data_IF_312094031974
#
_entry.id   IF_312094031974
#
_cell.length_a   1.000
_cell.length_b   1.000
_cell.length_c   1.000
_cell.angle_alpha   90.00
_cell.angle_beta   90.00
_cell.angle_gamma   90.00
#
_symmetry.space_group_name_H-M   'P 1'
#
loop_
_entity.id
_entity.type
_entity.pdbx_description
1 polymer ?
#
# COMPACT_ATOMS: atom_id res chain seq x y z
N UNK A 1 8.65 -28.78 -1.99
CA UNK A 1 7.89 -28.19 -1.63
C UNK A 1 6.44 -27.10 -0.65
N UNK A 2 5.53 -28.50 -0.34
CA UNK A 2 4.77 -27.94 0.64
C UNK A 2 5.44 -27.21 1.83
N UNK A 3 5.99 -27.78 2.41
CA UNK A 3 6.41 -27.57 3.75
C UNK A 3 7.11 -26.47 3.66
N UNK A 4 7.90 -25.68 2.45
CA UNK A 4 8.47 -24.39 2.56
C UNK A 4 7.52 -23.28 2.48
N UNK A 5 6.54 -23.39 1.60
CA UNK A 5 5.95 -23.26 1.36
C UNK A 5 4.44 -22.36 2.27
N UNK A 6 4.39 -23.66 3.36
CA UNK A 6 3.84 -23.84 4.71
C UNK A 6 4.50 -22.83 5.86
N UNK A 7 5.73 -22.81 5.65
CA UNK A 7 6.57 -22.49 7.13
C UNK A 7 6.74 -20.69 6.44
N UNK A 8 6.80 -20.21 5.16
CA UNK A 8 6.19 -19.04 4.72
C UNK A 8 5.09 -18.60 4.99
N UNK A 9 4.07 -18.98 5.27
CA UNK A 9 2.71 -19.10 5.26
C UNK A 9 2.28 -18.78 6.52
N UNK A 10 3.09 -18.71 7.72
CA UNK A 10 3.07 -18.93 8.98
C UNK A 10 2.71 -17.43 9.66
N UNK A 11 1.28 -17.47 10.35
CA UNK A 11 0.99 -16.23 10.81
C UNK A 11 2.07 -15.73 12.22
N UNK A 12 2.76 -16.89 12.72
CA UNK A 12 3.74 -16.37 13.74
C UNK A 12 5.22 -15.61 12.90
N UNK A 13 5.21 -15.75 12.02
CA UNK A 13 6.00 -15.37 11.19
C UNK A 13 6.01 -13.79 11.23
N UNK A 14 4.42 -13.64 10.06
CA UNK A 14 4.30 -12.53 9.71
C UNK A 14 4.06 -11.42 10.75
N UNK A 15 3.43 -12.08 11.98
CA UNK A 15 3.42 -10.69 13.46
C UNK A 15 4.75 -10.74 13.70
N UNK A 16 5.77 -11.49 14.25
CA UNK A 16 7.00 -11.18 14.27
C UNK A 16 7.55 -10.41 13.43
N UNK A 17 7.60 -10.41 12.29
CA UNK A 17 8.29 -9.59 11.36
C UNK A 17 8.17 -8.05 11.62
N UNK A 18 6.11 -7.97 11.60
CA UNK A 18 5.82 -6.85 11.46
C UNK A 18 5.83 -5.93 13.01
N UNK A 19 5.92 -6.77 13.59
CA UNK A 19 6.70 -5.68 15.27
C UNK A 19 8.08 -5.89 15.01
N UNK A 20 8.60 -6.64 14.56
CA UNK A 20 10.56 -6.28 14.46
C UNK A 20 10.77 -5.40 13.45
N UNK A 21 10.29 -5.34 12.20
CA UNK A 21 10.00 -4.08 11.56
C UNK A 21 9.94 -2.80 11.84
N UNK A 22 8.47 -2.64 12.70
CA UNK A 22 7.70 -1.37 13.80
C UNK A 22 8.90 -0.68 14.21
N UNK A 23 9.84 -1.92 15.18
CA UNK A 23 10.06 -1.52 16.58
C UNK A 23 11.19 -0.68 15.85
N UNK A 24 12.50 -1.51 14.67
CA UNK A 24 13.32 -1.18 13.81
C UNK A 24 12.92 0.21 13.27
N UNK A 25 11.81 0.21 12.64
CA UNK A 25 11.49 1.31 11.89
C UNK A 25 11.58 2.86 13.09
N UNK A 26 10.94 2.64 13.94
CA UNK A 26 10.66 3.73 15.06
C UNK A 26 12.38 4.34 15.44
N UNK A 27 13.58 3.08 15.60
CA UNK A 27 14.74 3.25 15.99
C UNK A 27 15.24 3.92 14.45
N UNK A 28 15.10 3.61 13.34
CA UNK A 28 15.82 4.77 12.31
C UNK A 28 14.97 5.92 12.35
N UNK A 29 13.81 6.35 12.46
CA UNK A 29 13.14 7.22 12.83
C UNK A 29 13.99 8.52 13.95
N UNK A 30 14.45 7.79 15.25
CA UNK A 30 15.18 8.64 15.86
C UNK A 30 16.53 8.89 15.98
N UNK A 31 17.27 7.84 15.23
CA UNK A 31 18.68 7.88 15.20
C UNK A 31 18.70 8.08 13.05
N UNK A 32 18.54 9.00 12.66
CA UNK A 32 18.95 9.51 11.43
C UNK A 32 20.45 9.14 10.82
N UNK A 33 20.66 8.73 9.58
CA UNK A 33 22.05 8.98 9.56
C UNK A 33 22.34 10.44 9.19
N UNK A 34 23.56 10.93 10.23
CA UNK A 34 24.03 12.53 9.77
C UNK A 34 24.88 12.19 8.45
N UNK A 35 24.69 13.04 7.41
CA UNK A 35 25.81 13.11 6.56
C UNK A 35 26.07 14.54 6.13
N UNK A 36 27.06 15.17 7.07
CA UNK A 36 27.34 16.53 7.54
C UNK A 36 26.09 17.11 7.95
N UNK A 37 25.83 18.33 7.24
CA UNK A 37 24.33 18.92 7.83
C UNK A 37 23.03 18.58 7.26
N UNK A 38 23.05 17.41 6.80
CA UNK A 38 21.70 16.67 6.24
C UNK A 38 21.29 15.48 6.89
N UNK A 39 20.07 15.55 7.31
CA UNK A 39 19.64 14.12 7.58
C UNK A 39 19.07 13.41 6.67
N UNK A 40 19.79 12.10 6.51
CA UNK A 40 19.71 11.30 5.33
C UNK A 40 18.85 9.72 5.85
N UNK A 41 17.64 10.10 6.19
CA UNK A 41 16.69 8.71 6.46
C UNK A 41 16.79 7.35 5.42
N UNK A 42 16.68 8.24 4.19
CA UNK A 42 16.82 7.21 3.07
C UNK A 42 17.48 5.86 3.16
N UNK A 43 18.80 6.48 3.95
CA UNK A 43 19.99 5.16 3.81
C UNK A 43 19.81 4.30 4.98
N UNK A 44 19.13 4.79 5.84
CA UNK A 44 18.69 3.98 6.78
C UNK A 44 17.36 2.45 6.08
N UNK A 45 16.52 3.31 5.17
CA UNK A 45 15.35 2.24 5.23
C UNK A 45 16.11 1.61 3.47
N UNK A 46 17.05 2.12 2.72
CA UNK A 46 17.81 1.61 1.70
C UNK A 46 19.15 0.89 2.06
N UNK A 47 18.85 0.22 3.21
CA UNK A 47 20.29 -0.52 3.55
C UNK A 47 19.55 -2.42 3.57
N UNK A 48 20.51 -2.72 3.20
CA UNK A 48 20.37 -4.26 2.95
C UNK A 48 19.67 -5.02 3.69
N UNK A 49 19.70 -4.74 5.06
CA UNK A 49 19.56 -5.67 6.30
C UNK A 49 17.76 -5.18 6.45
N UNK A 50 17.85 -3.78 6.20
CA UNK A 50 16.00 -3.66 6.26
C UNK A 50 15.70 -3.77 5.13
N UNK A 51 15.92 -3.78 3.88
CA UNK A 51 15.10 -4.45 2.87
C UNK A 51 15.05 -5.95 2.83
N UNK A 52 16.29 -6.67 3.54
CA UNK A 52 15.98 -8.03 3.44
C UNK A 52 14.67 -8.34 4.20
N UNK A 53 13.95 -8.06 5.38
CA UNK A 53 13.54 -7.71 6.31
C UNK A 53 12.06 -7.75 5.46
N UNK A 54 12.14 -6.51 4.91
CA UNK A 54 10.76 -6.39 3.87
C UNK A 54 10.49 -7.59 3.11
N UNK A 55 11.66 -7.56 2.34
CA UNK A 55 11.58 -8.46 1.32
C UNK A 55 10.89 -9.86 1.99
N UNK A 56 11.30 -10.49 3.26
CA UNK A 56 11.03 -11.20 4.15
C UNK A 56 9.75 -11.13 4.42
N UNK A 57 8.87 -10.25 4.59
CA UNK A 57 7.98 -9.87 4.77
C UNK A 57 6.55 -9.84 3.17
N UNK A 58 7.07 -9.21 2.40
CA UNK A 58 6.98 -9.46 1.25
C UNK A 58 6.55 -11.21 0.65
N UNK A 59 7.66 -11.91 0.92
CA UNK A 59 7.40 -13.21 0.11
C UNK A 59 6.80 -14.12 1.50
N UNK A 60 6.78 -14.17 2.37
CA UNK A 60 5.58 -14.55 3.64
C UNK A 60 4.28 -14.23 3.38
N UNK A 61 3.75 -12.65 2.94
CA UNK A 61 2.18 -11.85 2.27
C UNK A 61 2.40 -13.10 0.75
N UNK A 62 3.31 -12.92 0.06
CA UNK A 62 2.83 -13.32 -1.31
C UNK A 62 2.73 -14.78 -0.76
N UNK A 63 3.78 -15.49 -0.18
CA UNK A 63 2.88 -16.87 -0.21
C UNK A 63 1.41 -17.25 0.70
N UNK A 64 1.29 -16.65 1.46
CA UNK A 64 -0.32 -16.66 2.19
C UNK A 64 -1.20 -15.75 1.08
N UNK A 65 -0.66 -15.21 0.32
CA UNK A 65 -1.63 -14.57 -0.82
C UNK A 65 -1.86 -16.24 -1.74
N UNK A 66 -0.89 -16.52 -2.13
CA UNK A 66 -0.98 -17.82 -3.02
C UNK A 66 -1.90 -18.93 -1.93
N UNK A 67 -1.82 -19.14 -1.04
CA UNK A 67 -2.78 -20.07 -0.40
C UNK A 67 -4.55 -19.61 -0.36
N UNK A 68 -4.24 -18.08 -0.28
CA UNK A 68 -5.71 -17.66 -0.12
C UNK A 68 -6.10 -17.69 -1.31
N UNK A 69 -5.80 -17.24 -2.41
CA UNK A 69 -6.04 -16.82 -4.05
C UNK A 69 -6.68 -18.29 -4.70
N UNK A 70 -5.31 -19.39 -3.72
CA UNK A 70 -5.67 -21.04 -4.48
C UNK A 70 -6.75 -21.60 -3.98
N UNK A 71 -7.05 -21.42 -2.33
CA UNK A 71 -8.32 -21.82 -1.47
C UNK A 71 -9.51 -21.45 -2.47
N UNK A 72 -9.89 -20.00 -3.02
CA UNK A 72 -10.70 -19.26 -3.82
C UNK A 72 -11.25 -19.86 -4.82
N UNK A 73 -10.14 -19.96 -5.50
CA UNK A 73 -10.52 -20.65 -6.94
C UNK A 73 -10.55 -21.90 -6.74
N UNK A 74 -9.91 -22.75 -5.62
CA UNK A 74 -10.09 -24.20 -5.92
C UNK A 74 -11.73 -24.50 -5.16
N UNK A 75 -12.24 -23.21 -4.40
CA UNK A 75 -13.72 -23.95 -3.53
C UNK A 75 -14.53 -24.41 -4.32
N UNK A 76 -14.82 -24.03 -5.67
CA UNK A 76 -15.76 -24.37 -6.69
C UNK A 76 -15.97 -26.26 -6.40
N UNK A 77 -14.87 -26.42 -6.97
CA UNK A 77 -14.47 -27.50 -7.08
C UNK A 77 -14.43 -28.61 -5.54
N UNK A 78 -13.95 -27.88 -4.77
CA UNK A 78 -14.14 -28.52 -3.04
C UNK A 78 -15.60 -28.60 -2.69
N UNK A 79 -16.53 -27.59 -2.98
CA UNK A 79 -17.58 -27.82 -2.35
C UNK A 79 -18.45 -28.89 -3.17
N UNK A 80 -18.23 -28.92 -4.81
CA UNK A 80 -18.87 -30.06 -5.48
C UNK A 80 -18.19 -31.48 -5.13
N UNK A 81 -17.35 -31.74 -4.79
CA UNK A 81 -16.67 -33.08 -4.30
C UNK A 81 -17.52 -33.23 -2.91
N UNK A 82 -17.60 -32.39 -2.10
CA UNK A 82 -17.95 -32.70 -0.99
C UNK A 82 -19.49 -33.19 -1.22
N UNK A 83 -20.44 -32.62 -1.95
CA UNK A 83 -21.45 -33.40 -2.40
C UNK A 83 -21.63 -34.84 -2.97
N UNK A 84 -20.35 -35.00 -3.97
CA UNK A 84 -19.76 -36.21 -4.27
C UNK A 84 -20.27 -37.14 -3.24
N UNK A 85 -19.47 -36.86 -1.95
CA UNK A 85 -18.96 -37.83 -1.10
C UNK A 85 -19.59 -37.69 0.04
N UNK A 86 -20.98 -36.83 -0.09
CA UNK A 86 -21.83 -36.26 0.85
C UNK A 86 -23.03 -38.01 1.18
N UNK A 87 -22.57 -38.64 1.29
CA UNK A 87 -23.52 -40.10 1.04
C UNK A 87 -24.02 -40.54 2.90
N UNK A 88 -24.37 -39.55 3.55
CA UNK A 88 -24.74 -39.88 4.83
C UNK A 88 -24.52 -39.09 5.98
N UNK A 89 -23.31 -37.91 6.04
CA UNK A 89 -23.22 -37.38 7.42
C UNK A 89 -22.93 -35.66 7.44
N UNK A 90 -24.19 -35.57 6.69
CA UNK A 90 -24.20 -33.85 6.55
C UNK A 90 -25.05 -33.37 7.70
N UNK A 91 -25.02 -32.48 8.63
CA UNK A 91 -26.10 -32.28 9.72
C UNK A 91 -27.08 -31.45 9.33
N UNK A 92 -27.29 -31.01 7.97
CA UNK A 92 -28.64 -30.62 7.89
C UNK A 92 -29.25 -30.89 6.38
N UNK A 93 -29.47 -32.38 5.83
CA UNK A 93 -30.46 -32.47 5.10
C UNK A 93 -31.72 -32.60 5.12
N UNK A 94 -32.64 -31.46 4.53
CA UNK A 94 -33.89 -31.65 4.36
C UNK A 94 -34.39 -32.13 3.09
N UNK A 95 -35.23 -32.81 2.89
CA UNK A 95 -35.60 -33.72 1.91
C UNK A 95 -36.91 -32.91 1.47
N UNK A 96 -36.56 -32.08 0.16
CA UNK A 96 -37.91 -31.81 -0.28
C UNK A 96 -38.57 -32.34 -1.46
N UNK A 97 -39.95 -32.98 -0.71
CA UNK A 97 -40.62 -33.38 -1.65
C UNK A 97 -41.29 -33.23 -2.54
N UNK A 98 -41.53 -33.41 -3.67
CA UNK A 98 -42.26 -32.95 -4.71
C UNK A 98 -41.60 -31.89 -5.55
N UNK A 99 -40.54 -31.15 -5.76
CA UNK A 99 -39.99 -30.34 -6.49
C UNK A 99 -38.91 -31.06 -7.51
N UNK A 100 -38.64 -30.44 -8.76
CA UNK A 100 -37.85 -31.26 -9.88
C UNK A 100 -36.76 -29.55 -9.47
N UNK A 101 -35.54 -30.23 -9.34
CA UNK A 101 -34.24 -29.66 -9.63
C UNK A 101 -34.34 -28.41 -9.99
N UNK A 102 -34.95 -28.10 -11.65
CA UNK A 102 -35.60 -26.78 -12.13
C UNK A 102 -36.06 -25.95 -11.26
N UNK A 103 -37.03 -26.47 -10.50
CA UNK A 103 -37.92 -25.41 -9.40
C UNK A 103 -36.96 -24.97 -8.71
N UNK A 104 -36.29 -25.67 -7.94
CA UNK A 104 -35.35 -25.44 -6.99
C UNK A 104 -34.16 -23.97 -7.77
N UNK A 105 -33.25 -24.27 -8.67
CA UNK A 105 -32.62 -23.13 -8.99
C UNK A 105 -33.17 -22.13 -9.57
N UNK A 106 -34.59 -22.28 -9.93
CA UNK A 106 -35.36 -20.85 -10.55
C UNK A 106 -35.52 -19.75 -8.96
N UNK A 107 -36.17 -20.15 -8.22
CA UNK A 107 -36.07 -19.94 -6.83
C UNK A 107 -34.84 -19.40 -6.47
N UNK A 108 -33.90 -20.00 -6.20
CA UNK A 108 -32.52 -19.76 -6.02
C UNK A 108 -32.00 -18.42 -6.60
N UNK A 109 -32.03 -18.70 -7.63
CA UNK A 109 -31.60 -17.35 -8.89
C UNK A 109 -32.63 -16.12 -8.62
N UNK A 110 -33.91 -15.92 -8.76
CA UNK A 110 -34.72 -14.92 -7.67
C UNK A 110 -34.14 -14.41 -6.53
N UNK A 111 -33.72 -15.12 -5.60
CA UNK A 111 -33.03 -14.57 -4.51
C UNK A 111 -31.82 -14.19 -4.45
N UNK A 112 -31.36 -14.12 -5.60
CA UNK A 112 -30.35 -13.52 -5.44
C UNK A 112 -29.25 -14.23 -5.30
N UNK A 113 -29.09 -15.91 -5.55
CA UNK A 113 -27.71 -16.82 -5.48
C UNK A 113 -27.44 -17.28 -7.22
N UNK A 114 -26.17 -17.05 -7.06
CA UNK A 114 -25.68 -17.51 -7.89
C UNK A 114 -25.35 -19.08 -8.16
N UNK A 115 -26.41 -19.79 -9.06
CA UNK A 115 -26.71 -21.33 -9.42
C UNK A 115 -25.31 -21.67 -10.17
N UNK A 116 -24.70 -23.14 -9.96
CA UNK A 116 -23.70 -23.51 -10.87
C UNK A 116 -24.59 -24.94 -11.11
N UNK A 117 -25.09 -25.52 -12.10
CA UNK A 117 -25.42 -26.62 -12.06
C UNK A 117 -24.47 -27.66 -12.84
N UNK A 118 -24.21 -29.11 -12.29
CA UNK A 118 -23.12 -30.04 -12.56
C UNK A 118 -23.68 -31.39 -12.34
N UNK A 119 -24.29 -31.82 -13.53
CA UNK A 119 -24.86 -33.25 -13.31
C UNK A 119 -26.58 -33.57 -12.86
N UNK A 120 -26.58 -33.71 -11.84
CA UNK A 120 -27.83 -34.07 -10.92
C UNK A 120 -27.29 -32.74 -9.43
N UNK A 121 -26.65 -32.25 -9.39
CA UNK A 121 -26.27 -31.11 -8.15
C UNK A 121 -26.23 -29.84 -8.32
N UNK A 122 -26.87 -29.24 -7.48
CA UNK A 122 -27.04 -27.42 -7.80
C UNK A 122 -26.61 -26.98 -6.51
N UNK A 123 -25.24 -26.27 -6.93
CA UNK A 123 -24.52 -25.25 -6.08
C UNK A 123 -24.92 -24.35 -6.19
N UNK A 124 -25.70 -23.55 -4.89
CA UNK A 124 -26.29 -22.07 -5.30
C UNK A 124 -25.23 -21.32 -3.88
N UNK A 125 -24.80 -20.08 -4.25
CA UNK A 125 -24.21 -19.22 -3.39
C UNK A 125 -24.69 -17.82 -3.79
N UNK A 126 -24.29 -16.65 -2.71
CA UNK A 126 -24.26 -15.40 -2.63
C UNK A 126 -23.26 -15.14 -1.89
N UNK A 127 -22.94 -13.81 -2.39
CA UNK A 127 -21.60 -12.72 -1.98
C UNK A 127 -20.71 -13.09 -2.28
N UNK A 128 -20.07 -13.63 -3.38
CA UNK A 128 -18.84 -13.49 -4.12
C UNK A 128 -17.73 -12.88 -3.78
N UNK A 129 -18.27 -11.43 -3.43
CA UNK A 129 -17.15 -10.31 -3.49
C UNK A 129 -16.37 -10.48 -2.47
N UNK A 130 -17.13 -10.73 -1.08
CA UNK A 130 -16.11 -10.27 0.30
C UNK A 130 -15.23 -11.88 0.22
N UNK A 131 -15.15 -12.63 -0.60
CA UNK A 131 -13.72 -13.46 -0.16
C UNK A 131 -12.75 -13.45 -0.68
N UNK A 132 -12.54 -11.74 -2.03
CA UNK A 132 -11.94 -11.18 -3.21
C UNK A 132 -11.17 -10.48 -1.99
N UNK A 133 -11.55 -9.64 -0.99
CA UNK A 133 -11.24 -8.90 -0.08
C UNK A 133 -10.23 -8.58 0.35
N UNK A 134 -9.38 -10.15 1.12
CA UNK A 134 -8.46 -10.43 1.74
C UNK A 134 -7.21 -10.62 0.68
N UNK A 135 -7.29 -11.36 -0.68
CA UNK A 135 -6.02 -11.22 -1.46
C UNK A 135 -6.26 -10.17 -2.35
N UNK A 136 -6.66 -9.48 -2.67
CA UNK A 136 -6.77 -7.85 -2.86
C UNK A 136 -6.22 -6.88 -2.43
N UNK A 137 -6.29 -7.08 -0.33
CA UNK A 137 -5.74 -6.13 0.15
C UNK A 137 -4.41 -6.37 -0.16
N UNK A 138 -4.11 -7.81 0.27
CA UNK A 138 -2.49 -8.48 0.26
C UNK A 138 -1.78 -7.94 -0.69
N UNK A 139 -2.69 -7.81 -2.30
CA UNK A 139 -1.80 -7.59 -3.31
C UNK A 139 -1.51 -6.06 -3.74
N UNK A 140 -2.18 -5.28 -2.94
CA UNK A 140 -1.97 -3.93 -2.97
C UNK A 140 -0.76 -3.41 -1.89
N UNK A 141 -0.91 -4.01 -0.99
CA UNK A 141 0.61 -3.99 -0.03
C UNK A 141 1.40 -4.73 -0.77
N UNK A 142 1.67 -5.63 -1.27
CA UNK A 142 2.67 -6.00 -2.04
C UNK A 142 3.05 -5.61 -3.03
N UNK A 143 2.16 -4.59 -4.12
CA UNK A 143 2.55 -3.81 -5.16
C UNK A 143 3.33 -2.65 -4.36
N UNK A 144 3.15 -1.85 -3.37
CA UNK A 144 3.90 -0.58 -2.69
C UNK A 144 5.22 -1.50 -1.97
N UNK A 145 5.14 -2.73 -1.52
CA UNK A 145 6.00 -3.15 -1.34
C UNK A 145 7.80 -3.13 -2.10
N UNK A 146 7.10 -4.12 -3.49
CA UNK A 146 7.52 -4.31 -4.65
C UNK A 146 8.29 -2.87 -5.50
N UNK A 147 7.46 -1.56 -5.15
CA UNK A 147 7.70 -0.76 -6.25
C UNK A 147 9.13 -0.20 -4.75
N UNK A 148 8.82 0.12 -3.34
CA UNK A 148 10.16 0.34 -2.48
C UNK A 148 11.15 -0.57 -2.71
N UNK A 149 11.47 -2.20 -3.10
CA UNK A 149 12.31 -3.05 -3.46
C UNK A 149 12.86 -2.41 -4.76
N UNK A 150 12.13 -2.36 -5.62
CA UNK A 150 12.33 -2.03 -6.98
C UNK A 150 13.29 -0.74 -6.80
N UNK A 151 12.90 0.09 -6.20
CA UNK A 151 13.78 1.73 -5.94
C UNK A 151 15.52 1.64 -6.20
N UNK A 152 16.01 0.12 -6.37
CA UNK A 152 17.47 -0.10 -6.34
C UNK A 152 17.77 0.32 -7.56
N UNK A 153 16.84 -0.27 -8.72
CA UNK A 153 17.18 0.29 -10.09
C UNK A 153 16.99 1.26 -10.31
N UNK A 154 16.70 2.65 -9.78
CA UNK A 154 16.69 3.98 -9.87
C UNK A 154 18.24 4.50 -9.19
N UNK A 155 18.26 5.83 -9.61
CA UNK A 155 19.86 6.24 -8.91
C UNK A 155 19.40 7.72 -8.22
N UNK A 156 19.86 8.04 -7.14
CA UNK A 156 19.87 9.23 -6.73
C UNK A 156 20.71 10.17 -6.97
N UNK A 157 20.28 11.51 -7.69
CA UNK A 157 21.61 12.50 -8.03
C UNK A 157 21.18 13.90 -7.62
N UNK A 158 21.74 14.78 -7.23
CA UNK A 158 21.34 16.08 -7.46
C UNK A 158 21.91 17.08 -8.61
N UNK A 159 21.36 18.18 -8.96
CA UNK A 159 21.42 18.69 -9.90
C UNK A 159 21.22 20.53 -10.01
N UNK A 160 21.92 21.27 -10.25
CA UNK A 160 21.62 22.90 -10.10
C UNK A 160 21.21 23.21 -11.66
N UNK A 161 20.51 23.30 -11.79
CA UNK A 161 19.09 23.93 -13.34
C UNK A 161 19.02 25.00 -12.45
N UNK A 162 19.48 26.64 -13.51
CA UNK A 162 18.40 27.82 -13.35
C UNK A 162 17.05 27.18 -14.73
N UNK A 163 16.05 28.55 -14.55
CA UNK A 163 15.24 28.48 -15.64
C UNK A 163 16.42 28.99 -17.24
N UNK A 164 15.84 28.53 -17.92
CA UNK A 164 15.81 28.54 -19.46
C UNK A 164 17.25 27.91 -19.68
N UNK A 165 17.64 27.28 -18.56
CA UNK A 165 18.78 26.02 -18.63
C UNK A 165 18.73 24.62 -19.14
N UNK A 166 19.52 24.08 -19.67
CA UNK A 166 19.77 22.71 -19.86
C UNK A 166 20.60 21.82 -19.37
N UNK A 167 20.24 20.68 -19.01
CA UNK A 167 21.81 19.71 -17.91
C UNK A 167 21.35 18.79 -18.84
N UNK A 168 22.74 17.69 -19.20
CA UNK A 168 22.39 16.45 -19.47
C UNK A 168 23.36 16.03 -18.67
N UNK A 169 23.73 16.33 -16.89
CA UNK A 169 24.23 15.70 -16.05
C UNK A 169 23.48 16.04 -14.75
N UNK A 170 23.95 14.80 -13.72
CA UNK A 170 23.76 15.21 -12.67
C UNK A 170 25.27 15.09 -11.30
N UNK A 171 24.92 15.40 -10.30
CA UNK A 171 25.83 14.91 -9.41
C UNK A 171 26.02 14.02 -8.71
N UNK A 172 26.74 12.93 -8.97
CA UNK A 172 26.35 11.76 -7.80
C UNK A 172 27.14 11.67 -6.73
N UNK A 173 26.42 11.58 -5.60
CA UNK A 173 27.41 11.83 -3.89
C UNK A 173 28.14 10.41 -3.73
N UNK A 174 28.23 9.08 -4.22
CA UNK A 174 28.75 8.26 -3.84
C UNK A 174 30.14 8.16 -4.76
N UNK A 175 30.21 9.02 -6.04
CA UNK A 175 31.64 8.29 -6.63
C UNK A 175 32.10 10.37 -6.47
N UNK A 176 31.66 11.46 -5.73
CA UNK A 176 31.14 12.48 -6.07
C UNK A 176 31.69 13.02 -7.03
N UNK A 177 30.72 13.48 -8.06
CA UNK A 177 31.76 14.04 -9.28
C UNK A 177 29.89 13.48 -10.56
N UNK A 178 30.09 13.89 -11.25
CA UNK A 178 29.06 14.32 -12.62
C UNK A 178 29.24 12.94 -13.09
N UNK A 179 27.54 12.38 -13.19
CA UNK A 179 27.28 11.27 -14.72
C UNK A 179 26.42 12.08 -15.61
N UNK A 180 26.53 11.05 -16.75
CA UNK A 180 25.41 11.51 -17.71
C UNK A 180 23.95 11.10 -17.12
N UNK A 181 22.73 11.83 -17.71
CA UNK A 181 21.66 11.60 -17.33
C UNK A 181 20.83 10.81 -17.55
N UNK A 182 21.78 10.54 -19.75
CA UNK A 182 20.82 9.66 -20.73
C UNK A 182 19.51 10.40 -21.23
N UNK A 183 19.62 11.70 -20.58
CA UNK A 183 18.63 12.27 -21.54
C UNK A 183 19.12 14.11 -20.94
N UNK A 184 18.66 14.77 -22.26
CA UNK A 184 18.75 16.27 -21.50
C UNK A 184 17.52 17.11 -21.04
N UNK A 185 17.81 17.35 -19.48
CA UNK A 185 16.89 17.84 -18.73
C UNK A 185 16.90 19.41 -18.75
N UNK A 186 15.69 20.06 -19.59
CA UNK A 186 15.63 21.71 -19.28
C UNK A 186 14.58 22.47 -19.17
N UNK A 187 14.82 23.43 -17.66
CA UNK A 187 13.89 24.08 -17.07
C UNK A 187 13.58 25.29 -17.80
N UNK A 188 11.91 25.27 -17.99
CA UNK A 188 11.59 25.90 -18.89
C UNK A 188 11.01 26.84 -17.81
N UNK A 189 10.36 26.85 -16.93
CA UNK A 189 9.63 27.99 -15.63
C UNK A 189 9.86 26.80 -14.63
N UNK A 190 10.05 28.27 -13.91
CA UNK A 190 9.72 27.94 -12.24
C UNK A 190 9.27 29.18 -11.49
N UNK A 191 8.29 28.88 -10.83
CA UNK A 191 7.49 29.46 -10.22
C UNK A 191 7.35 29.57 -8.22
N UNK A 192 8.19 30.33 -7.07
CA UNK A 192 8.18 29.68 -6.04
C UNK A 192 6.62 29.69 -5.35
N UNK A 193 6.33 28.78 -5.05
CA UNK A 193 4.96 28.74 -4.35
C UNK A 193 5.09 29.18 -2.91
N UNK A 194 4.40 30.54 -2.42
CA UNK A 194 4.81 30.58 -0.86
C UNK A 194 3.71 30.41 -0.05
N UNK A 195 3.68 29.72 1.10
CA UNK A 195 2.79 29.27 2.23
C UNK A 195 1.88 30.54 2.47
N UNK A 196 0.92 30.76 2.31
CA UNK A 196 0.01 31.79 2.82
C UNK A 196 0.39 31.71 4.22
N UNK A 197 1.53 32.71 5.20
CA UNK A 197 2.12 33.02 6.34
C UNK A 197 0.85 34.04 6.69
N UNK A 198 0.36 33.47 7.91
CA UNK A 198 -0.55 34.76 8.41
C UNK A 198 0.84 35.68 9.52
N UNK A 199 0.17 36.53 8.91
CA UNK A 199 1.14 38.00 9.25
C UNK A 199 0.28 38.51 10.83
N UNK A 200 0.79 38.67 11.93
CA UNK A 200 -0.04 39.00 12.96
C UNK A 200 0.43 40.34 13.26
N UNK A 201 -0.11 41.08 13.20
CA UNK A 201 0.54 42.43 13.79
C UNK A 201 -0.34 43.42 14.84
N UNK A 202 0.32 44.21 15.66
CA UNK A 202 -0.59 44.99 16.81
C UNK A 202 -0.46 46.62 16.46
N UNK A 203 -1.28 47.23 16.39
CA UNK A 203 -0.93 48.96 16.10
C UNK A 203 -1.39 49.50 17.40
N UNK A 204 -0.32 50.60 18.35
CA UNK A 204 0.34 51.07 19.69
C UNK A 204 0.13 52.58 20.08
N UNK A 205 -0.84 53.13 20.67
CA UNK A 205 -0.92 54.24 21.01
C UNK A 205 0.86 54.86 20.46
N UNK A 206 1.03 56.32 20.30
CA UNK A 206 2.46 56.66 20.51
C UNK A 206 3.15 57.06 21.55
N UNK A 207 2.14 57.99 22.64
CA UNK A 207 2.41 58.43 24.05
C UNK A 207 1.71 57.07 24.91
N UNK A 208 1.03 56.61 25.06
CA UNK A 208 0.34 55.52 26.28
C UNK A 208 1.09 54.09 25.76
N UNK A 209 1.65 54.07 25.13
CA UNK A 209 2.28 52.94 24.61
C UNK A 209 1.31 51.57 24.52
N UNK A 210 0.09 51.74 25.07
CA UNK A 210 -1.12 50.91 24.95
C UNK A 210 -1.61 49.96 23.75
N UNK A 211 -1.74 48.69 23.69
CA UNK A 211 -2.68 48.47 22.52
C UNK A 211 -3.96 48.99 22.28
N UNK A 212 -3.83 49.16 21.06
CA UNK A 212 -5.29 49.43 20.24
C UNK A 212 -6.02 48.75 19.66
N UNK A 213 -5.48 47.84 18.49
CA UNK A 213 -5.68 46.86 17.94
C UNK A 213 -4.43 46.12 16.93
N UNK A 214 -5.39 44.83 17.02
CA UNK A 214 -4.34 43.58 16.80
C UNK A 214 -4.95 43.40 15.12
N UNK A 215 -4.39 43.09 13.87
CA UNK A 215 -4.64 42.64 12.89
C UNK A 215 -3.87 41.21 12.26
N UNK A 216 -4.36 41.00 11.82
CA UNK A 216 -4.04 39.44 10.94
C UNK A 216 -4.22 39.84 9.00
N UNK A 217 -3.15 39.67 8.48
CA UNK A 217 -3.22 39.40 7.59
C UNK A 217 -2.07 38.50 6.13
N UNK A 218 -2.33 38.01 5.09
CA UNK A 218 -1.15 37.40 4.53
C UNK A 218 -0.24 38.52 3.83
N UNK A 219 0.55 37.59 3.63
CA UNK A 219 1.63 38.42 2.58
C UNK A 219 0.81 39.17 1.00
N UNK A 220 0.78 39.88 0.84
CA UNK A 220 0.78 40.47 -0.18
C UNK A 220 -0.81 41.08 -0.44
N UNK A 221 -1.41 40.96 0.98
CA UNK A 221 -2.82 41.55 1.51
C UNK A 221 -2.60 43.00 1.59
N UNK A 222 -3.50 44.10 2.44
CA UNK A 222 -3.49 45.23 2.13
C UNK A 222 -4.65 45.32 3.82
N UNK A 223 -4.57 45.74 4.94
CA UNK A 223 -4.78 46.06 5.93
C UNK A 223 -5.07 47.16 6.03
N UNK A 224 -6.32 47.84 6.05
CA UNK A 224 -6.74 49.26 6.50
C UNK A 224 -6.86 49.73 7.76
N UNK A 225 -5.83 50.19 8.48
CA UNK A 225 -5.40 50.73 9.95
C UNK A 225 -6.49 51.54 10.32
#
# INVERSE_FOLDING_TARGET
MKPILDFFSSVKLTLALLLGLSLIAVGGTVWPVEQGAIQRFELYFQSIWFRSLLALLALNLAACTWKTFSRVIGEKRRLLNVLDNSSSSSPKTIELSGKTIDAVEHRLNQHGYRVVHENDKLLARRGLWGRWSLPILHLSILAVMLGGLASELGFVGTMNIYETHQSDKYFDWDIQGERPLGFTLRLDHFEPQYYPIELRFTTFDKQTRQQLDEYTTIEGETVDL
#
